data_IF_688161412179
#
_entry.id   IF_688161412179
#
_cell.length_a   1.000
_cell.length_b   1.000
_cell.length_c   1.000
_cell.angle_alpha   90.00
_cell.angle_beta   90.00
_cell.angle_gamma   90.00
#
_symmetry.space_group_name_H-M   'P 1'
#
loop_
_entity.id
_entity.type
_entity.pdbx_description
1 polymer ?
#
# COMPACT_ATOMS: atom_id res chain seq x y z
N UNK A 1 -1.53 -2.05 -20.81
CA UNK A 1 -1.25 -3.00 -19.42
C UNK A 1 -1.06 -4.41 -19.82
N UNK A 2 0.25 -4.42 -19.52
CA UNK A 2 0.85 -5.66 -19.61
C UNK A 2 0.15 -7.18 -19.51
N UNK A 3 0.23 -7.90 -19.52
CA UNK A 3 -0.65 -9.60 -19.63
C UNK A 3 0.04 -9.95 -18.27
N UNK A 4 -0.22 -9.76 -17.13
CA UNK A 4 0.12 -10.33 -15.92
C UNK A 4 0.18 -11.41 -15.50
N UNK A 5 -0.91 -12.48 -16.12
CA UNK A 5 -0.82 -14.02 -16.12
C UNK A 5 0.45 -14.35 -17.24
N UNK A 6 0.49 -14.01 -18.34
CA UNK A 6 1.76 -14.49 -19.23
C UNK A 6 2.82 -14.05 -18.33
N UNK A 7 2.82 -12.79 -17.58
CA UNK A 7 4.38 -12.89 -16.82
C UNK A 7 4.77 -13.44 -15.72
N UNK A 8 3.16 -13.61 -14.74
CA UNK A 8 3.49 -14.57 -13.50
C UNK A 8 3.86 -15.89 -14.15
N UNK A 9 3.18 -16.87 -15.22
CA UNK A 9 3.85 -18.17 -16.00
C UNK A 9 5.38 -17.96 -15.91
N UNK A 10 5.72 -17.02 -16.89
CA UNK A 10 7.09 -16.71 -17.05
C UNK A 10 8.14 -16.63 -15.79
N UNK A 11 7.58 -16.32 -14.76
CA UNK A 11 8.14 -16.11 -13.67
C UNK A 11 8.05 -17.44 -12.64
N UNK A 12 6.82 -18.30 -13.19
CA UNK A 12 7.33 -19.30 -12.35
C UNK A 12 8.10 -20.53 -13.04
N UNK A 13 7.50 -20.31 -14.46
CA UNK A 13 9.09 -20.90 -15.14
C UNK A 13 10.63 -20.94 -14.97
N UNK A 14 10.36 -19.41 -14.66
CA UNK A 14 12.02 -19.33 -13.77
C UNK A 14 12.53 -19.67 -12.74
N UNK A 15 11.28 -20.23 -11.94
CA UNK A 15 11.45 -20.68 -9.96
C UNK A 15 12.08 -22.08 -10.43
N UNK A 16 11.23 -22.58 -11.45
CA UNK A 16 10.93 -23.95 -11.49
C UNK A 16 12.12 -24.64 -12.17
N UNK A 17 12.90 -23.96 -13.52
CA UNK A 17 13.75 -24.35 -13.98
C UNK A 17 14.99 -24.17 -12.50
N UNK A 18 15.08 -23.25 -11.83
CA UNK A 18 16.03 -23.29 -10.35
C UNK A 18 15.60 -24.86 -10.19
N UNK A 19 14.72 -25.16 -9.92
CA UNK A 19 14.44 -26.81 -8.86
C UNK A 19 13.75 -26.27 -7.72
N UNK A 20 13.33 -25.18 -7.45
CA UNK A 20 12.38 -24.33 -6.52
C UNK A 20 11.24 -25.24 -6.47
N UNK A 21 10.91 -25.61 -5.50
CA UNK A 21 9.50 -26.09 -5.18
C UNK A 21 8.47 -25.03 -4.48
N UNK A 22 7.75 -24.37 -5.49
CA UNK A 22 6.61 -23.55 -5.49
C UNK A 22 5.69 -24.08 -3.79
N UNK A 23 4.63 -23.80 -3.43
CA UNK A 23 3.17 -23.92 -2.45
C UNK A 23 1.98 -24.04 -3.38
N UNK A 24 1.19 -24.67 -3.51
CA UNK A 24 0.02 -24.81 -4.17
C UNK A 24 -0.86 -23.37 -4.66
N UNK A 25 -0.18 -22.19 -5.54
CA UNK A 25 -0.97 -20.82 -5.79
C UNK A 25 -2.30 -21.20 -6.10
N UNK A 26 -3.25 -21.12 -5.83
CA UNK A 26 -4.86 -20.93 -6.12
C UNK A 26 -5.49 -19.75 -6.48
N UNK A 27 -4.97 -18.95 -6.71
CA UNK A 27 -5.10 -17.50 -6.87
C UNK A 27 -4.03 -16.52 -7.25
N UNK A 28 -4.24 -15.95 -8.31
CA UNK A 28 -3.34 -14.58 -8.66
C UNK A 28 -4.04 -13.39 -9.31
N UNK A 29 -4.24 -12.57 -8.60
CA UNK A 29 -4.64 -11.18 -8.59
C UNK A 29 -4.10 -9.89 -8.49
N UNK A 30 -5.22 -9.13 -9.50
CA UNK A 30 -5.01 -7.57 -9.10
C UNK A 30 -5.25 -6.97 -8.25
N UNK A 31 -4.36 -6.04 -7.83
CA UNK A 31 -5.17 -4.96 -6.49
C UNK A 31 -5.49 -3.57 -7.38
N UNK A 32 -5.91 -2.97 -7.44
CA UNK A 32 -6.22 -1.69 -7.25
C UNK A 32 -6.49 -0.64 -6.38
N UNK A 33 -6.35 -1.07 -5.26
CA UNK A 33 -6.74 -0.40 -4.12
C UNK A 33 -5.23 -0.35 -3.08
N UNK A 34 -3.87 -0.72 -3.83
CA UNK A 34 -2.90 -0.69 -2.88
C UNK A 34 -2.03 0.38 -3.46
N UNK A 35 -1.19 1.29 -2.69
CA UNK A 35 -0.48 2.02 -3.36
C UNK A 35 1.08 2.14 -3.06
N UNK A 36 1.29 1.48 -2.26
CA UNK A 36 2.67 1.43 -1.58
C UNK A 36 3.14 0.03 -1.50
N UNK A 37 2.27 -0.98 -1.80
CA UNK A 37 2.66 -2.09 -1.56
C UNK A 37 2.40 -2.87 -3.18
N UNK A 38 3.62 -3.35 -3.43
CA UNK A 38 3.55 -3.94 -5.62
C UNK A 38 3.19 -5.52 -5.38
N UNK A 39 3.41 -6.50 -3.95
CA UNK A 39 2.67 -7.60 -4.40
C UNK A 39 2.65 -8.26 -2.74
N UNK A 40 1.79 -9.35 -2.57
CA UNK A 40 1.49 -9.44 -1.40
C UNK A 40 0.98 -11.31 -1.56
N UNK A 41 1.54 -12.01 -0.66
CA UNK A 41 1.21 -13.28 -0.57
C UNK A 41 0.60 -13.78 0.56
N UNK A 42 -0.43 -14.36 0.27
CA UNK A 42 -1.75 -15.11 1.73
C UNK A 42 -1.39 -16.15 1.44
N UNK A 43 -1.11 -16.81 2.55
CA UNK A 43 -1.47 -17.91 2.97
C UNK A 43 -2.70 -18.53 3.78
N UNK A 44 -3.17 -19.48 3.36
CA UNK A 44 -4.62 -20.53 4.18
C UNK A 44 -3.90 -21.23 4.78
N UNK A 45 -3.79 -21.01 5.96
CA UNK A 45 -3.11 -22.23 7.14
C UNK A 45 -4.22 -23.03 6.68
N UNK A 46 -5.30 -23.57 6.63
CA UNK A 46 -6.07 -24.80 6.62
C UNK A 46 -6.05 -25.60 5.30
N UNK A 47 -5.70 -25.14 4.07
CA UNK A 47 -5.50 -25.60 3.13
C UNK A 47 -4.57 -26.07 2.44
N UNK A 48 -3.21 -25.11 3.22
CA UNK A 48 -1.90 -24.83 2.88
C UNK A 48 -1.69 -24.57 1.03
N UNK A 49 -2.81 -23.65 1.01
CA UNK A 49 -2.91 -22.61 -0.16
C UNK A 49 -2.36 -21.29 -0.22
N UNK A 50 -1.82 -20.52 -1.43
CA UNK A 50 -1.42 -19.23 -1.43
C UNK A 50 -2.22 -18.14 -2.39
N UNK A 51 -2.74 -17.20 -2.03
CA UNK A 51 -3.24 -16.28 -3.01
C UNK A 51 -1.98 -15.62 -3.15
N UNK A 52 -1.91 -14.69 -4.45
CA UNK A 52 -0.97 -13.46 -4.95
C UNK A 52 -1.86 -12.54 -5.06
N UNK A 53 -1.28 -11.53 -4.72
CA UNK A 53 -1.96 -10.26 -4.58
C UNK A 53 -0.76 -9.03 -5.63
N UNK A 54 -0.95 -8.73 -6.88
CA UNK A 54 0.00 -7.86 -7.13
C UNK A 54 -0.63 -6.00 -7.31
N UNK A 55 -0.13 -5.27 -7.09
CA UNK A 55 -0.83 -4.22 -7.57
C UNK A 55 -0.74 -3.98 -9.18
N UNK A 56 -2.14 -3.61 -9.50
CA UNK A 56 -2.56 -3.45 -11.14
C UNK A 56 -1.09 -2.19 -11.59
N UNK A 57 -0.75 -1.24 -10.94
CA UNK A 57 0.27 -0.13 -11.46
C UNK A 57 1.89 -0.61 -11.98
N UNK A 58 1.97 -1.69 -11.63
CA UNK A 58 3.30 -2.25 -11.77
C UNK A 58 3.30 -3.08 -13.36
N UNK A 59 1.95 -3.01 -13.89
CA UNK A 59 1.89 -3.74 -14.86
C UNK A 59 1.72 -2.63 -15.91
N UNK A 60 1.50 -1.29 -15.77
CA UNK A 60 1.51 -0.36 -17.06
C UNK A 60 2.22 -0.55 -17.85
N UNK A 61 2.04 -0.34 -19.26
CA UNK A 61 3.07 -0.32 -20.49
C UNK A 61 4.53 0.01 -20.21
N UNK A 62 4.67 1.06 -19.94
CA UNK A 62 5.87 1.78 -19.52
C UNK A 62 6.86 1.72 -18.53
N UNK A 63 5.92 0.10 -17.69
CA UNK A 63 6.82 0.08 -16.46
C UNK A 63 7.87 -1.17 -17.15
N UNK A 64 8.92 -1.13 -15.97
CA UNK A 64 10.51 -2.12 -16.31
C UNK A 64 10.16 -3.46 -16.13
N UNK A 65 9.97 -4.02 -17.00
CA UNK A 65 9.88 -5.52 -17.36
C UNK A 65 10.39 -6.70 -15.82
N UNK A 66 12.01 -6.23 -16.05
CA UNK A 66 12.63 -6.66 -15.08
C UNK A 66 12.49 -6.46 -13.56
N UNK A 67 12.17 -5.53 -13.26
CA UNK A 67 11.22 -5.10 -11.54
C UNK A 67 9.99 -5.63 -11.52
N UNK A 68 9.43 -5.86 -12.50
CA UNK A 68 7.89 -6.87 -12.42
C UNK A 68 8.30 -7.79 -12.01
N UNK A 69 8.96 -8.73 -13.35
CA UNK A 69 9.50 -10.05 -12.81
C UNK A 69 9.91 -9.84 -11.36
N UNK A 70 10.91 -9.30 -10.80
CA UNK A 70 11.63 -9.52 -9.75
C UNK A 70 10.61 -9.55 -8.38
N UNK A 71 9.47 -8.80 -8.73
CA UNK A 71 8.39 -8.82 -8.23
C UNK A 71 7.40 -9.63 -7.42
N UNK A 72 7.10 -10.69 -9.22
CA UNK A 72 6.60 -11.73 -9.28
C UNK A 72 7.19 -12.93 -8.84
N UNK A 73 8.53 -13.16 -8.79
CA UNK A 73 8.79 -14.12 -8.33
C UNK A 73 9.69 -13.79 -6.92
N UNK A 74 9.69 -12.63 -6.24
CA UNK A 74 9.58 -12.39 -5.03
C UNK A 74 8.60 -12.72 -3.87
N UNK A 75 7.30 -12.83 -4.42
CA UNK A 75 6.13 -13.58 -3.96
C UNK A 75 6.05 -14.54 -4.10
N UNK A 76 6.06 -15.47 -5.12
CA UNK A 76 6.21 -16.79 -5.73
C UNK A 76 7.33 -17.66 -4.63
N UNK A 77 8.88 -17.11 -4.03
CA UNK A 77 8.93 -17.22 -3.26
C UNK A 77 8.81 -17.38 -2.07
N UNK A 78 7.75 -16.47 -1.47
CA UNK A 78 6.62 -16.42 -0.33
C UNK A 78 6.01 -17.81 -0.30
N UNK A 79 5.77 -18.69 -1.30
CA UNK A 79 5.06 -19.96 -1.19
C UNK A 79 5.56 -21.27 -1.02
N UNK A 80 7.10 -21.63 -1.22
CA UNK A 80 8.14 -22.31 -0.84
C UNK A 80 7.95 -22.17 0.63
N UNK A 81 8.20 -23.83 1.18
CA UNK A 81 8.59 -24.04 2.32
C UNK A 81 9.41 -23.19 3.20
N UNK A 82 9.34 -22.85 4.21
CA UNK A 82 9.99 -21.77 5.15
C UNK A 82 10.01 -20.05 4.35
N UNK A 83 9.30 -19.64 3.51
CA UNK A 83 9.51 -18.58 3.07
C UNK A 83 8.54 -17.30 2.97
N UNK A 84 8.02 -17.85 3.85
CA UNK A 84 6.57 -16.65 4.51
C UNK A 84 7.27 -15.25 4.77
N UNK A 85 8.46 -15.53 5.62
CA UNK A 85 9.55 -14.12 5.97
C UNK A 85 10.55 -14.02 4.92
N UNK A 86 10.62 -12.96 4.97
CA UNK A 86 12.18 -12.10 4.20
C UNK A 86 14.03 -12.95 5.09
N UNK A 87 13.38 -13.80 6.06
CA UNK A 87 14.96 -14.46 6.58
C UNK A 87 15.19 -15.88 5.97
N UNK A 88 16.01 -16.36 6.62
CA UNK A 88 16.40 -17.90 6.34
C UNK A 88 15.87 -18.36 5.09
N UNK A 89 15.14 -19.35 4.82
CA UNK A 89 14.83 -19.78 3.57
C UNK A 89 14.47 -19.11 2.43
N UNK A 90 13.69 -17.85 2.41
CA UNK A 90 13.58 -17.47 1.13
C UNK A 90 14.53 -16.26 0.77
N UNK A 91 15.65 -15.85 2.17
CA UNK A 91 16.59 -15.39 1.48
C UNK A 91 17.82 -16.36 0.87
N UNK A 92 17.70 -17.57 1.04
CA UNK A 92 18.36 -18.49 0.22
C UNK A 92 18.26 -18.25 -1.02
N UNK A 93 16.69 -19.01 -0.88
CA UNK A 93 16.39 -18.79 -2.68
C UNK A 93 16.17 -17.97 -3.43
N UNK A 94 16.05 -16.47 -2.83
CA UNK A 94 16.49 -15.00 -3.92
C UNK A 94 17.56 -15.09 -4.22
N UNK A 95 18.55 -16.00 -3.01
CA UNK A 95 20.07 -15.71 -3.54
C UNK A 95 20.36 -16.69 -4.77
N UNK A 96 19.62 -17.94 -4.49
CA UNK A 96 19.88 -18.69 -6.00
C UNK A 96 19.06 -17.91 -7.45
N UNK A 97 18.17 -17.53 -6.83
CA UNK A 97 17.78 -16.94 -8.23
C UNK A 97 18.45 -15.70 -8.81
N UNK A 98 18.73 -14.56 -7.62
CA UNK A 98 20.22 -13.77 -8.35
C UNK A 98 21.46 -14.08 -8.45
N UNK A 99 21.60 -15.30 -8.41
CA UNK A 99 23.21 -15.94 -8.37
C UNK A 99 23.20 -16.66 -9.97
N UNK A 100 22.02 -17.01 -10.33
CA UNK A 100 21.38 -17.68 -11.41
C UNK A 100 20.97 -17.04 -12.58
N UNK A 101 20.24 -16.14 -12.60
CA UNK A 101 19.38 -15.11 -13.59
C UNK A 101 19.98 -13.82 -14.00
N UNK A 102 19.36 -13.43 -14.65
CA UNK A 102 19.76 -11.60 -14.70
C UNK A 102 18.43 -10.61 -13.65
N UNK A 103 17.69 -11.74 -12.84
CA UNK A 103 16.93 -10.99 -11.55
C UNK A 103 17.32 -10.37 -10.51
N UNK A 104 17.03 -9.53 -10.08
CA UNK A 104 17.75 -9.57 -8.46
C UNK A 104 16.65 -9.04 -7.76
N UNK A 105 15.89 -10.36 -6.98
CA UNK A 105 15.15 -10.26 -6.07
C UNK A 105 15.52 -9.57 -4.68
N UNK A 106 15.16 -8.47 -3.88
CA UNK A 106 15.34 -7.93 -3.19
C UNK A 106 14.13 -7.52 -2.39
N UNK A 107 14.43 -7.41 -0.81
CA UNK A 107 13.55 -7.78 0.31
C UNK A 107 12.44 -6.33 0.16
N UNK A 108 12.84 -5.09 -0.92
CA UNK A 108 11.89 -4.10 -1.02
C UNK A 108 11.93 -3.86 -2.18
N UNK A 109 10.94 -3.08 -3.26
CA UNK A 109 11.23 -2.43 -4.11
C UNK A 109 10.44 -0.89 -3.93
N UNK A 110 10.32 -0.32 -4.99
CA UNK A 110 10.39 1.28 -5.11
C UNK A 110 9.44 1.49 -6.38
N UNK A 111 8.55 2.71 -6.62
CA UNK A 111 8.28 3.10 -7.76
C UNK A 111 9.10 3.37 -9.17
N UNK A 112 10.37 3.97 -8.18
CA UNK A 112 11.50 4.66 -9.74
C UNK A 112 11.98 3.27 -10.08
N UNK A 113 12.15 1.98 -9.24
CA UNK A 113 12.46 0.72 -9.71
C UNK A 113 11.86 0.03 -11.13
N UNK A 114 10.43 0.04 -11.41
CA UNK A 114 9.66 0.03 -12.28
C UNK A 114 9.46 1.23 -13.20
N UNK A 115 9.99 2.63 -13.22
CA UNK A 115 10.11 3.97 -14.05
C UNK A 115 8.84 4.37 -14.35
N UNK A 116 8.01 3.90 -12.78
CA UNK A 116 6.48 4.87 -13.00
C UNK A 116 6.64 5.66 -11.65
N UNK A 117 5.38 7.12 -12.16
CA UNK A 117 5.59 7.78 -11.18
C UNK A 117 4.52 6.98 -9.92
N UNK A 118 5.05 6.99 -8.70
CA UNK A 118 4.22 7.44 -7.37
C UNK A 118 3.01 8.01 -7.48
N UNK A 119 1.49 7.47 -7.38
CA UNK A 119 0.35 8.23 -7.59
C UNK A 119 0.37 9.09 -6.58
N UNK A 120 -0.31 10.50 -6.74
CA UNK A 120 -0.26 11.12 -5.94
C UNK A 120 -1.79 10.98 -4.80
N UNK A 121 -1.12 11.11 -3.51
CA UNK A 121 -2.52 11.36 -2.79
C UNK A 121 -2.89 12.33 -2.44
N UNK A 122 -3.83 12.87 -3.07
CA UNK A 122 -5.18 13.91 -3.07
C UNK A 122 -5.59 13.46 -1.57
N UNK A 123 -5.48 14.34 -0.65
CA UNK A 123 -4.94 14.79 0.86
C UNK A 123 -6.58 14.94 1.19
N UNK A 124 -7.85 14.72 1.55
CA UNK A 124 -9.20 14.64 2.23
C UNK A 124 -9.59 15.69 3.08
N UNK A 125 -10.10 16.76 2.61
CA UNK A 125 -10.38 17.47 3.24
C UNK A 125 -11.55 17.22 4.49
N UNK A 126 -11.09 16.11 5.37
CA UNK A 126 -12.72 15.51 6.05
C UNK A 126 -12.95 16.51 7.41
N UNK A 127 -12.01 17.25 7.62
CA UNK A 127 -12.26 18.31 8.82
C UNK A 127 -11.44 19.61 8.51
N UNK A 128 -11.59 20.53 8.16
CA UNK A 128 -10.90 21.68 8.14
C UNK A 128 -11.57 22.68 9.05
N UNK A 129 -10.07 23.03 9.44
CA UNK A 129 -10.42 24.28 10.87
C UNK A 129 -9.43 25.39 10.50
N UNK A 130 -9.69 26.69 10.90
CA UNK A 130 -8.99 27.77 10.66
C UNK A 130 -8.95 28.73 12.09
N UNK A 131 -8.14 29.24 11.82
CA UNK A 131 -7.58 30.33 12.98
C UNK A 131 -8.67 31.82 12.80
N UNK A 132 -9.29 32.24 13.82
CA UNK A 132 -9.82 33.50 13.61
C UNK A 132 -9.02 34.58 13.48
N UNK A 133 -7.71 34.87 14.38
CA UNK A 133 -7.12 36.13 14.33
C UNK A 133 -6.23 35.87 12.56
N UNK A 134 -5.55 35.09 12.83
CA UNK A 134 -4.51 34.91 11.61
C UNK A 134 -5.02 34.20 10.44
N UNK A 135 -5.94 33.59 10.17
CA UNK A 135 -6.43 33.02 8.92
C UNK A 135 -5.59 31.30 9.01
N UNK A 136 -4.62 31.08 10.03
CA UNK A 136 -4.12 30.09 9.65
C UNK A 136 -5.33 28.90 9.23
N UNK A 137 -4.82 27.78 8.60
CA UNK A 137 -5.65 26.51 7.98
C UNK A 137 -5.16 25.19 8.55
N UNK A 138 -6.15 24.52 9.30
CA UNK A 138 -5.41 23.10 9.61
C UNK A 138 -6.62 22.28 9.27
N UNK A 139 -6.20 21.59 8.72
CA UNK A 139 -6.77 19.78 7.85
C UNK A 139 -6.12 18.65 8.41
N UNK A 140 -7.57 17.98 8.79
CA UNK A 140 -7.41 16.61 9.72
C UNK A 140 -7.54 15.73 8.28
N UNK A 141 -7.58 14.69 7.92
CA UNK A 141 -7.97 13.21 7.46
C UNK A 141 -9.07 12.59 8.29
N UNK A 142 -8.31 12.77 9.17
CA UNK A 142 -9.13 11.29 10.52
C UNK A 142 -9.44 11.85 11.62
N UNK A 143 -10.60 11.67 12.15
CA UNK A 143 -11.15 11.87 13.67
C UNK A 143 -9.38 11.50 14.69
N UNK A 144 -9.73 12.30 15.48
CA UNK A 144 -8.73 12.66 16.12
C UNK A 144 -9.11 13.57 17.90
N UNK A 145 -8.14 13.30 18.61
CA UNK A 145 -8.01 14.14 19.96
C UNK A 145 -8.56 15.81 19.63
N UNK A 146 -7.85 16.44 18.84
CA UNK A 146 -8.07 17.86 18.24
C UNK A 146 -9.52 18.02 17.33
N UNK A 147 -9.60 16.82 16.64
CA UNK A 147 -11.07 17.18 15.86
C UNK A 147 -11.69 17.36 17.14
N UNK A 148 -12.13 16.44 17.65
CA UNK A 148 -13.29 16.17 18.90
C UNK A 148 -13.39 17.34 19.90
N UNK A 149 -11.98 18.21 19.99
CA UNK A 149 -11.84 19.10 20.98
C UNK A 149 -11.32 20.28 20.58
N UNK A 150 -11.59 20.69 19.71
CA UNK A 150 -10.50 21.79 18.45
C UNK A 150 -10.47 23.23 19.43
N UNK A 151 -11.59 23.75 20.20
CA UNK A 151 -11.71 24.60 21.38
C UNK A 151 -11.26 24.57 22.06
N UNK A 152 -10.61 23.37 22.30
CA UNK A 152 -9.72 23.56 23.88
C UNK A 152 -8.20 24.24 23.69
N UNK A 153 -7.69 23.74 22.04
CA UNK A 153 -7.05 24.55 21.13
C UNK A 153 -6.59 25.99 21.01
N UNK A 154 -4.98 26.25 21.05
CA UNK A 154 -4.67 27.51 20.30
C UNK A 154 -4.15 27.35 19.16
N UNK A 155 -3.74 28.45 18.22
CA UNK A 155 -3.04 28.96 17.62
C UNK A 155 -1.67 28.58 17.08
N UNK A 156 -0.64 28.08 16.96
CA UNK A 156 0.50 27.75 17.13
C UNK A 156 1.28 28.79 16.79
N UNK A 157 0.80 29.64 15.53
CA UNK A 157 1.15 30.54 15.25
C UNK A 157 1.15 32.06 15.90
N UNK A 158 -0.24 31.94 16.72
CA UNK A 158 -0.81 33.46 17.09
C UNK A 158 -1.38 33.32 17.98
N UNK A 159 -1.67 32.29 18.76
CA UNK A 159 -2.79 31.85 20.07
C UNK A 159 -4.04 31.98 20.14
N UNK A 160 -4.49 32.67 18.78
CA UNK A 160 -5.54 32.85 18.80
C UNK A 160 -6.58 31.53 18.78
N UNK A 161 -7.74 32.07 18.89
CA UNK A 161 -9.17 30.45 18.92
C UNK A 161 -9.23 29.82 17.36
N UNK A 162 -9.08 28.48 17.06
CA UNK A 162 -9.26 27.70 16.37
C UNK A 162 -11.50 27.62 16.32
N UNK A 163 -11.61 27.79 15.26
CA UNK A 163 -12.81 27.74 14.55
C UNK A 163 -12.98 26.09 13.10
N UNK A 164 -14.17 25.29 13.40
CA UNK A 164 -14.08 24.63 12.54
C UNK A 164 -14.68 24.93 11.28
N UNK A 165 -14.55 24.83 10.32
CA UNK A 165 -15.05 24.91 8.74
C UNK A 165 -15.93 24.38 8.43
N UNK A 166 -16.97 24.15 8.82
CA UNK A 166 -17.94 23.31 8.40
C UNK A 166 -17.96 23.49 6.76
N UNK A 167 -18.48 24.69 6.12
CA UNK A 167 -18.43 24.62 4.25
C UNK A 167 -17.17 23.80 3.72
N UNK A 168 -15.91 23.51 4.54
CA UNK A 168 -14.85 23.07 3.31
C UNK A 168 -14.78 21.67 3.62
N UNK A 169 -15.36 21.28 4.81
CA UNK A 169 -15.20 19.83 5.58
C UNK A 169 -16.09 18.90 4.71
N UNK A 170 -15.14 17.70 4.56
CA UNK A 170 -16.28 16.74 4.59
C UNK A 170 -17.72 16.01 5.21
N UNK A 171 -16.68 16.40 6.08
CA UNK A 171 -17.41 15.63 8.25
C UNK A 171 -18.25 16.95 8.27
N UNK A 172 -19.42 16.16 8.66
CA UNK A 172 -20.37 17.63 9.97
C UNK A 172 -19.66 17.14 11.38
N UNK A 173 -19.23 18.39 11.96
CA UNK A 173 -19.01 17.82 13.81
C UNK A 173 -20.27 18.73 14.62
N UNK A 174 -21.00 17.31 14.35
CA UNK A 174 -22.19 18.00 15.39
C UNK A 174 -21.97 18.18 16.88
N UNK A 175 -21.79 19.58 17.33
CA UNK A 175 -22.13 20.24 18.61
C UNK A 175 -23.12 19.63 19.50
N UNK A 176 -24.06 18.20 19.85
CA UNK A 176 -24.80 18.55 20.95
C UNK A 176 -24.52 17.69 21.73
N UNK A 177 -24.08 18.44 22.54
CA UNK A 177 -23.98 17.98 24.10
C UNK A 177 -22.68 16.95 24.50
N UNK A 178 -21.88 16.41 25.44
CA UNK A 178 -20.51 16.51 25.01
C UNK A 178 -19.75 14.90 24.42
N UNK A 179 -21.11 14.17 24.03
CA UNK A 179 -20.35 13.55 22.90
C UNK A 179 -20.68 13.63 21.39
N UNK A 180 -20.06 14.16 20.90
CA UNK A 180 -19.84 14.41 19.43
C UNK A 180 -20.13 13.19 18.27
N UNK A 181 -21.26 13.54 17.70
CA UNK A 181 -21.06 12.28 16.38
C UNK A 181 -20.90 12.85 15.12
N UNK A 182 -20.51 12.06 14.73
CA UNK A 182 -20.05 12.59 13.15
C UNK A 182 -20.89 11.99 12.22
N UNK A 183 -21.17 12.68 11.32
CA UNK A 183 -21.94 12.34 10.29
C UNK A 183 -21.54 12.79 8.90
N UNK A 184 -21.60 11.55 7.74
CA UNK A 184 -20.96 11.64 6.65
C UNK A 184 -21.62 12.18 5.40
N UNK A 185 -21.13 13.60 5.54
CA UNK A 185 -22.09 14.39 4.24
C UNK A 185 -22.45 13.77 3.00
N UNK A 186 -23.19 13.22 2.70
CA UNK A 186 -24.23 11.97 1.65
C UNK A 186 -24.06 12.97 -0.08
#
# INVERSE_FOLDING_TARGET
MKDYMAMFNEAMDVVESLGIETGNIVDVKLNYRAKNRFGQCRRNNVYNTYELNFNHLIFADEADDDAVMNTLIHEILHTCEGGMTHKGEWKRLANIVNANTKYNITRTNSYENFGIEKPKREKKHNYVFYCEDCGQTFVRERASKFTKNYHAYRCGKCGGEIRYDAEHSNYQILTVNPRYSYVENR
#
